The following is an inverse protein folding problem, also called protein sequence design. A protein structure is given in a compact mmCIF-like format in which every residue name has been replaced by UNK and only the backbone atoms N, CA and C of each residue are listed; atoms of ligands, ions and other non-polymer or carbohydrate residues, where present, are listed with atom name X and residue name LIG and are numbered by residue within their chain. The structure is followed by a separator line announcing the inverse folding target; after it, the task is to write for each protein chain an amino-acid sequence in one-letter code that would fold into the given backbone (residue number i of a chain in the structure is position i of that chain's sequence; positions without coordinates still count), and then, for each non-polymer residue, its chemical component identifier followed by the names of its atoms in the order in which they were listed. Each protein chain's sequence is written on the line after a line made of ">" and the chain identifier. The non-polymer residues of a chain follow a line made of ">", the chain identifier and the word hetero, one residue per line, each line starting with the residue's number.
data_IF_686621215926
#
_entry.id   IF_686621215926
#
_cell.length_a   1.000
_cell.length_b   1.000
_cell.length_c   1.000
_cell.angle_alpha   90.00
_cell.angle_beta   90.00
_cell.angle_gamma   90.00
#
_symmetry.space_group_name_H-M   'P 1'
#
loop_
_entity.id
_entity.type
_entity.pdbx_description
1 polymer ?
#
# COMPACT_ATOMS: atom_id res chain seq x y z
N UNK A 1 -12.84 -7.46 38.12
CA UNK A 1 -11.48 -8.16 37.46
C UNK A 1 -10.14 -7.44 37.99
N UNK A 2 -9.30 -7.49 38.69
CA UNK A 2 -8.04 -7.01 38.81
C UNK A 2 -7.33 -6.20 37.77
N UNK A 3 -7.06 -5.30 37.88
CA UNK A 3 -6.36 -4.32 36.70
C UNK A 3 -5.12 -5.14 36.44
N UNK A 4 -4.31 -5.63 35.38
CA UNK A 4 -3.31 -5.48 35.04
C UNK A 4 -2.44 -4.56 34.36
N UNK A 5 -1.57 -4.14 35.08
CA UNK A 5 -0.61 -2.86 35.09
C UNK A 5 0.79 -3.04 34.66
N UNK A 6 1.10 -3.11 32.88
CA UNK A 6 2.04 -3.52 32.52
C UNK A 6 3.76 -2.39 32.71
N UNK A 7 4.96 -2.45 33.53
CA UNK A 7 5.45 -0.98 33.59
C UNK A 7 5.97 -0.63 32.62
N UNK A 8 5.92 0.79 32.48
CA UNK A 8 5.95 1.76 31.54
C UNK A 8 7.29 1.06 30.55
N UNK A 9 8.76 0.81 31.25
CA UNK A 9 9.67 0.43 30.77
C UNK A 9 9.73 -1.13 29.89
N UNK A 10 8.74 -1.53 30.31
CA UNK A 10 8.52 -2.85 29.42
C UNK A 10 7.18 -2.62 27.80
N UNK A 11 6.69 -1.51 28.12
CA UNK A 11 6.18 -0.63 26.66
C UNK A 11 6.95 -1.13 26.12
N UNK A 12 6.47 -1.03 24.56
CA UNK A 12 6.83 -0.61 23.18
C UNK A 12 6.41 0.50 23.04
N UNK A 13 7.39 1.46 21.86
CA UNK A 13 7.90 2.26 21.48
C UNK A 13 6.70 2.80 20.79
N UNK A 14 5.67 1.86 20.04
CA UNK A 14 4.59 1.91 19.49
C UNK A 14 3.81 0.24 19.30
N UNK A 15 2.26 0.93 19.86
CA UNK A 15 1.66 -0.31 20.56
C UNK A 15 1.05 -0.70 19.13
N UNK A 16 1.44 -0.43 17.73
CA UNK A 16 0.46 -0.69 16.74
C UNK A 16 1.16 -2.14 16.28
N UNK A 17 0.46 -3.72 16.65
CA UNK A 17 0.76 -4.71 15.72
C UNK A 17 -0.28 -5.03 15.21
N UNK A 18 -1.37 -4.42 14.67
CA UNK A 18 -2.04 -4.67 13.34
C UNK A 18 -1.55 -5.31 12.19
N UNK A 19 -2.08 -6.62 11.73
CA UNK A 19 -1.91 -7.45 10.44
C UNK A 19 -2.46 -6.37 9.35
N UNK A 20 -3.05 -5.25 9.53
CA UNK A 20 -3.78 -4.35 8.22
C UNK A 20 -4.97 -4.03 9.00
N UNK A 21 -5.51 -2.66 8.97
CA UNK A 21 -3.69 -2.20 8.61
C UNK A 21 -2.81 -1.84 9.67
N UNK A 22 -1.56 -1.75 9.41
CA UNK A 22 -0.74 -1.66 10.56
C UNK A 22 -0.45 -0.20 11.10
N UNK A 23 1.18 -0.49 11.34
CA UNK A 23 1.79 0.78 12.13
C UNK A 23 2.52 1.56 10.34
N UNK A 24 2.12 2.92 11.21
CA UNK A 24 2.71 4.11 9.82
C UNK A 24 3.74 4.51 10.98
N UNK A 25 4.80 4.91 10.12
CA UNK A 25 5.79 5.82 10.98
C UNK A 25 5.51 7.00 11.08
N UNK A 26 5.77 7.67 11.68
CA UNK A 26 5.50 9.52 12.57
C UNK A 26 6.38 10.43 11.14
N UNK A 27 7.22 9.58 10.21
CA UNK A 27 8.27 10.54 9.73
C UNK A 27 7.11 10.35 8.17
N UNK A 28 6.76 9.20 7.83
CA UNK A 28 6.01 9.04 6.52
C UNK A 28 4.60 9.81 7.03
N UNK A 29 3.97 10.30 8.17
CA UNK A 29 2.99 10.81 8.33
C UNK A 29 3.35 12.49 8.00
N UNK A 30 4.39 13.01 8.56
CA UNK A 30 4.77 14.34 8.31
C UNK A 30 4.85 14.54 6.94
N UNK A 31 5.44 13.69 6.41
CA UNK A 31 6.11 14.35 5.05
C UNK A 31 4.76 13.95 3.90
N UNK A 32 3.58 13.41 4.28
CA UNK A 32 2.05 13.29 3.85
C UNK A 32 1.29 14.87 4.03
N UNK A 33 1.95 15.52 5.34
CA UNK A 33 1.52 16.79 5.58
C UNK A 33 1.77 17.98 5.02
N UNK A 34 3.17 17.58 4.57
CA UNK A 34 3.65 18.57 3.68
C UNK A 34 3.65 18.58 2.41
N UNK A 35 4.21 17.61 1.49
CA UNK A 35 4.16 16.88 -0.02
C UNK A 35 2.94 16.47 -0.45
N UNK A 36 2.32 15.60 0.40
CA UNK A 36 0.89 15.11 0.00
C UNK A 36 -0.14 15.90 -0.36
N UNK A 37 0.13 16.86 0.63
CA UNK A 37 -1.12 17.62 1.15
C UNK A 37 -1.21 18.93 -0.38
N UNK A 38 0.03 18.93 -0.95
CA UNK A 38 -0.28 19.83 -2.47
C UNK A 38 -1.17 19.16 -3.63
N UNK A 39 -0.52 17.96 -3.66
CA UNK A 39 -1.63 17.27 -4.58
C UNK A 39 -3.51 16.63 -4.40
N UNK A 40 -3.71 17.05 -2.68
CA UNK A 40 -4.59 16.48 -2.70
C UNK A 40 -5.79 17.83 -2.83
N UNK A 41 -6.95 17.12 -4.23
CA UNK A 41 -7.73 17.98 -4.19
C UNK A 41 -7.53 18.20 -6.30
N UNK A 42 -6.09 17.91 -6.66
CA UNK A 42 -5.53 18.05 -7.70
C UNK A 42 -6.67 17.10 -8.75
N UNK A 43 -6.16 17.44 -9.73
CA UNK A 43 -6.84 16.23 -10.97
C UNK A 43 -5.29 14.76 -10.74
N UNK A 44 -6.34 14.07 -11.19
CA UNK A 44 -5.40 12.74 -10.89
C UNK A 44 -4.77 12.38 -12.39
N UNK A 45 -5.33 13.09 -13.53
CA UNK A 45 -5.36 13.19 -14.88
C UNK A 45 -4.08 14.03 -15.05
N UNK A 46 -3.83 14.50 -14.69
CA UNK A 46 -2.36 16.18 -14.24
C UNK A 46 -1.23 15.50 -14.06
N UNK A 47 -0.44 16.49 -14.51
CA UNK A 47 1.39 16.12 -14.31
C UNK A 47 1.46 15.85 -12.64
N UNK A 48 1.25 16.49 -12.11
CA UNK A 48 1.46 16.16 -10.33
C UNK A 48 1.43 15.26 -9.91
N UNK A 49 -0.02 14.48 -9.80
CA UNK A 49 -0.45 13.37 -9.46
C UNK A 49 0.08 11.99 -10.67
N UNK A 50 0.12 12.23 -11.90
CA UNK A 50 1.01 11.16 -12.40
C UNK A 50 2.18 11.44 -12.14
N UNK A 51 2.91 12.46 -12.02
CA UNK A 51 4.51 11.93 -11.42
C UNK A 51 4.72 11.35 -9.99
N UNK A 52 3.61 10.90 -9.80
CA UNK A 52 3.74 10.63 -8.17
C UNK A 52 2.76 9.27 -8.35
N UNK A 53 2.43 8.59 -9.18
CA UNK A 53 2.26 7.50 -9.56
C UNK A 53 3.14 6.66 -10.17
N UNK A 54 4.22 7.66 -11.27
CA UNK A 54 5.30 7.16 -11.81
C UNK A 54 6.30 6.97 -10.96
N UNK A 55 6.40 7.69 -10.18
CA UNK A 55 7.65 7.38 -8.69
C UNK A 55 7.23 5.96 -8.41
N UNK A 56 5.74 5.98 -7.73
CA UNK A 56 5.56 4.16 -6.71
C UNK A 56 5.92 3.45 -7.95
N UNK A 57 5.96 3.18 -9.49
CA UNK A 57 5.91 2.91 -9.87
C UNK A 57 7.30 2.16 -10.30
N UNK A 58 8.17 3.36 -10.76
CA UNK A 58 9.72 3.30 -10.80
C UNK A 58 10.41 2.80 -9.26
N UNK A 59 9.85 3.32 -8.05
CA UNK A 59 10.85 2.97 -6.74
C UNK A 59 10.21 1.33 -6.49
N UNK A 60 9.13 0.95 -6.97
CA UNK A 60 8.55 -0.49 -6.99
C UNK A 60 9.32 -1.51 -8.03
N UNK A 61 9.34 -0.91 -9.24
CA UNK A 61 10.69 -1.34 -10.07
C UNK A 61 11.79 -1.82 -9.62
N UNK A 62 12.39 -0.54 -8.82
CA UNK A 62 13.85 -0.67 -8.49
C UNK A 62 13.94 -1.60 -6.89
N UNK A 63 13.25 -1.67 -6.24
CA UNK A 63 12.86 -2.41 -5.23
C UNK A 63 12.82 -3.55 -5.25
N UNK A 64 12.20 -3.98 -6.54
CA UNK A 64 12.18 -5.79 -7.00
C UNK A 64 13.51 -6.00 -7.76
N UNK A 65 14.68 -4.72 -8.05
CA UNK A 65 15.37 -5.16 -8.86
C UNK A 65 15.80 -5.14 -10.02
N UNK A 66 14.71 -4.62 -10.85
CA UNK A 66 14.52 -4.41 -12.30
C UNK A 66 13.95 -5.84 -13.21
N UNK A 67 13.21 -6.32 -13.30
CA UNK A 67 13.00 -7.60 -13.94
C UNK A 67 13.00 -7.03 -15.08
N UNK A 68 13.53 -7.84 -16.24
CA UNK A 68 13.40 -7.63 -17.79
C UNK A 68 12.16 -7.98 -17.77
N UNK A 69 11.59 -7.40 -18.78
CA UNK A 69 9.88 -7.32 -19.12
C UNK A 69 8.66 -7.69 -18.04
N UNK A 70 8.92 -7.10 -16.77
CA UNK A 70 7.92 -6.81 -15.99
C UNK A 70 7.32 -5.73 -16.18
N UNK A 71 5.87 -5.38 -15.43
CA UNK A 71 5.42 -4.15 -15.46
C UNK A 71 4.83 -4.09 -13.85
N UNK A 72 4.76 -2.31 -13.17
CA UNK A 72 3.86 -2.47 -12.43
C UNK A 72 2.62 -1.83 -12.18
N UNK A 73 1.34 -2.55 -12.08
CA UNK A 73 0.39 -2.15 -12.53
C UNK A 73 -0.33 -1.66 -11.37
N UNK A 74 -1.33 -0.66 -11.21
CA UNK A 74 -2.36 -0.68 -10.26
C UNK A 74 -3.59 -0.36 -10.32
N UNK A 75 -4.40 -0.41 -9.54
CA UNK A 75 -5.93 0.31 -9.92
C UNK A 75 -6.46 -0.10 -8.27
N UNK A 76 -7.58 0.38 -8.27
CA UNK A 76 -8.35 0.58 -6.50
C UNK A 76 -9.02 -0.58 -6.48
N UNK A 77 -9.50 -0.91 -4.97
CA UNK A 77 -9.79 -2.00 -4.70
C UNK A 77 -9.38 -3.32 -3.72
N UNK A 78 -8.15 -2.75 -4.10
CA UNK A 78 -7.08 -3.83 -3.34
C UNK A 78 -6.76 -4.97 -3.42
N UNK A 79 -6.60 -6.24 -2.83
CA UNK A 79 -6.29 -7.55 -2.97
C UNK A 79 -7.28 -8.43 -3.48
N UNK A 80 -8.61 -8.19 -3.10
CA UNK A 80 -10.15 -9.24 -3.24
C UNK A 80 -10.49 -8.31 -4.42
N UNK A 81 -10.15 -7.29 -4.74
CA UNK A 81 -10.67 -6.83 -6.21
C UNK A 81 -9.66 -7.30 -7.18
N UNK A 82 -8.51 -7.25 -6.92
CA UNK A 82 -7.79 -8.27 -8.09
C UNK A 82 -7.85 -9.34 -8.18
N UNK A 83 -8.24 -10.46 -7.48
CA UNK A 83 -8.57 -11.92 -7.32
C UNK A 83 -9.73 -11.92 -8.34
N UNK A 84 -10.97 -10.69 -8.75
CA UNK A 84 -11.90 -11.28 -9.40
C UNK A 84 -11.19 -10.38 -11.01
N UNK A 85 -10.63 -9.46 -10.84
CA UNK A 85 -9.46 -9.28 -12.01
C UNK A 85 -8.90 -10.04 -12.52
N UNK A 86 -7.97 -10.88 -12.16
CA UNK A 86 -7.41 -11.97 -12.36
C UNK A 86 -8.28 -13.23 -12.99
N UNK A 87 -9.04 -13.84 -12.34
CA UNK A 87 -9.88 -14.72 -12.44
C UNK A 87 -10.73 -14.47 -13.70
N UNK A 88 -11.13 -13.61 -14.44
CA UNK A 88 -11.77 -12.75 -15.29
C UNK A 88 -10.68 -12.74 -16.60
N UNK A 89 -9.33 -12.18 -16.28
CA UNK A 89 -8.46 -11.94 -17.28
C UNK A 89 -7.53 -12.61 -17.36
N UNK A 90 -6.96 -13.67 -16.48
CA UNK A 90 -5.97 -14.38 -16.87
C UNK A 90 -5.95 -15.88 -17.07
N UNK A 91 -7.28 -16.77 -16.69
CA UNK A 91 -7.90 -17.62 -16.78
C UNK A 91 -7.93 -17.81 -18.14
N UNK A 92 -7.56 -18.88 -18.62
CA UNK A 92 -7.57 -19.17 -19.98
C UNK A 92 -8.77 -20.79 -19.98
N UNK A 93 -8.61 -21.51 -19.12
CA UNK A 93 -9.83 -22.50 -19.49
C UNK A 93 -10.11 -23.06 -18.16
N UNK A 94 -9.70 -23.43 -17.41
CA UNK A 94 -10.13 -23.38 -16.09
C UNK A 94 -9.60 -23.51 -15.25
N UNK A 95 -9.98 -22.88 -13.66
CA UNK A 95 -10.16 -22.87 -12.14
C UNK A 95 -10.29 -22.94 -11.43
N UNK A 96 -9.66 -23.34 -10.36
CA UNK A 96 -10.76 -23.74 -9.03
C UNK A 96 -10.57 -22.81 -8.10
N UNK A 97 -11.28 -21.72 -8.23
CA UNK A 97 -11.63 -20.79 -7.45
C UNK A 97 -12.84 -20.82 -5.63
N UNK A 98 -11.62 -20.71 -4.78
CA UNK A 98 -12.79 -20.87 -3.39
C UNK A 98 -12.40 -19.26 -2.69
N UNK A 99 -13.57 -18.80 -2.53
CA UNK A 99 -13.77 -17.46 -1.67
C UNK A 99 -13.53 -17.99 -0.07
#
# INVERSE_FOLDING_TARGET
>A
MPEIIIPAELLPVDGRFGCGPSRVRQEQIAAFGVEGARLMGTSHRQAPVKNLVKRVQEGLMDLFHNPAGYEIVLGNGGSTAFWDAAAFSLVENKAQNLV
#
